data_IF_537786144338
#
_entry.id   IF_537786144338
#
_cell.length_a   1.000
_cell.length_b   1.000
_cell.length_c   1.000
_cell.angle_alpha   90.00
_cell.angle_beta   90.00
_cell.angle_gamma   90.00
#
_symmetry.space_group_name_H-M   'P 1'
#
loop_
_entity.id
_entity.type
_entity.pdbx_description
1 polymer ?
#
# COMPACT_ATOMS: atom_id res chain seq x y z
N UNK A 1 -5.20 -7.07 9.97
CA UNK A 1 -3.80 -7.27 9.94
C UNK A 1 -2.78 -7.12 10.95
N UNK A 2 -2.49 -7.92 11.62
CA UNK A 2 -1.27 -7.54 12.99
C UNK A 2 -0.13 -7.61 12.30
N UNK A 3 0.46 -6.73 12.35
CA UNK A 3 2.14 -6.37 11.92
C UNK A 3 2.82 -7.31 12.56
N UNK A 4 3.03 -7.94 14.10
CA UNK A 4 3.55 -8.86 14.20
C UNK A 4 3.99 -9.95 13.64
N UNK A 5 2.89 -10.33 12.90
CA UNK A 5 2.66 -11.74 12.78
C UNK A 5 3.36 -11.08 11.28
N UNK A 6 3.68 -10.67 10.55
CA UNK A 6 4.41 -10.47 9.31
C UNK A 6 6.34 -10.43 9.85
N UNK A 7 6.21 -10.20 10.92
CA UNK A 7 8.26 -10.35 11.73
C UNK A 7 8.44 -12.19 11.65
N UNK A 8 7.11 -13.07 11.53
CA UNK A 8 7.52 -14.51 11.21
C UNK A 8 8.07 -14.41 10.10
N UNK A 9 7.09 -14.30 9.28
CA UNK A 9 7.63 -14.62 7.88
C UNK A 9 8.26 -13.87 7.03
N UNK A 10 9.38 -14.41 6.19
CA UNK A 10 9.91 -14.05 4.91
C UNK A 10 8.64 -12.84 4.35
N UNK A 11 9.32 -11.91 4.00
CA UNK A 11 8.61 -11.16 2.71
C UNK A 11 8.32 -11.74 1.22
N UNK A 12 7.31 -12.01 0.51
CA UNK A 12 7.11 -12.57 -0.68
C UNK A 12 8.14 -11.92 -1.61
N UNK A 13 8.44 -10.96 -1.92
CA UNK A 13 9.96 -10.55 -2.59
C UNK A 13 11.35 -11.48 -2.57
N UNK A 14 11.58 -12.11 -1.48
CA UNK A 14 12.63 -12.82 -0.96
C UNK A 14 12.40 -13.79 -1.27
N UNK A 15 11.52 -14.42 -1.32
CA UNK A 15 11.57 -15.96 -1.66
C UNK A 15 12.50 -16.69 -2.68
N UNK A 16 12.93 -15.87 -3.91
CA UNK A 16 13.84 -16.15 -4.76
C UNK A 16 13.50 -17.96 -5.41
N UNK A 17 11.92 -17.53 -5.61
CA UNK A 17 11.80 -18.91 -6.67
C UNK A 17 11.56 -18.64 -7.93
N UNK A 18 11.85 -17.31 -9.01
CA UNK A 18 11.65 -17.29 -9.85
C UNK A 18 12.45 -17.55 -10.78
N UNK A 19 12.42 -17.45 -12.35
CA UNK A 19 13.74 -17.22 -13.28
C UNK A 19 14.70 -16.52 -12.79
N UNK A 20 15.78 -16.60 -13.39
CA UNK A 20 17.06 -15.75 -12.84
C UNK A 20 16.85 -15.67 -11.34
N UNK A 21 16.79 -16.40 -10.35
CA UNK A 21 17.10 -15.61 -9.09
C UNK A 21 17.73 -16.26 -7.99
N UNK A 22 19.30 -16.62 -8.79
CA UNK A 22 20.43 -16.65 -8.23
C UNK A 22 21.14 -14.83 -8.49
N UNK A 23 20.18 -14.22 -9.52
CA UNK A 23 20.88 -13.08 -9.79
C UNK A 23 19.96 -11.75 -9.70
N UNK A 24 18.32 -12.07 -9.77
CA UNK A 24 17.36 -10.98 -10.22
C UNK A 24 16.67 -11.54 -8.51
N UNK A 25 16.74 -10.12 -8.18
CA UNK A 25 15.80 -10.55 -6.17
C UNK A 25 14.40 -10.29 -6.27
N UNK A 26 13.91 -9.70 -6.82
CA UNK A 26 12.72 -9.21 -7.44
C UNK A 26 11.90 -8.79 -8.95
N UNK A 27 11.06 -8.52 -9.04
CA UNK A 27 10.52 -8.07 -10.24
C UNK A 27 9.27 -7.56 -9.59
N UNK A 28 9.19 -6.09 -9.97
CA UNK A 28 7.64 -5.29 -9.43
C UNK A 28 7.33 -4.59 -10.31
N UNK A 29 5.52 -4.57 -10.54
CA UNK A 29 5.02 -3.81 -11.66
C UNK A 29 4.18 -2.40 -10.73
N UNK A 30 4.13 -1.28 -11.31
CA UNK A 30 3.25 -0.16 -10.44
C UNK A 30 2.61 0.36 -11.36
N UNK A 31 1.41 0.82 -10.71
CA UNK A 31 0.78 1.04 -11.59
C UNK A 31 -0.67 2.61 -10.76
N UNK A 32 0.13 4.37 -11.14
CA UNK A 32 -0.52 5.05 -10.44
C UNK A 32 -1.87 5.39 -11.26
N UNK A 33 -2.72 5.62 -10.68
CA UNK A 33 -3.89 6.19 -11.26
C UNK A 33 -4.52 7.30 -10.52
N UNK A 34 -5.68 8.18 -10.91
CA UNK A 34 -6.07 9.10 -10.34
C UNK A 34 -7.52 9.21 -10.51
N UNK A 35 -8.60 9.36 -9.46
CA UNK A 35 -9.62 9.24 -9.39
C UNK A 35 -10.40 10.79 -10.11
N UNK A 36 -11.45 10.46 -11.50
CA UNK A 36 -12.01 11.50 -11.51
C UNK A 36 -12.42 12.37 -11.17
N UNK A 37 -12.74 13.61 -11.33
CA UNK A 37 -13.72 14.67 -10.59
C UNK A 37 -12.88 14.92 -9.16
N UNK A 38 -12.25 14.36 -8.69
CA UNK A 38 -10.87 14.64 -7.32
C UNK A 38 -9.81 15.38 -7.90
N UNK A 39 -9.59 16.36 -7.32
CA UNK A 39 -8.16 17.09 -7.65
C UNK A 39 -7.29 15.90 -7.04
N UNK A 40 -5.55 16.30 -7.37
CA UNK A 40 -4.64 15.81 -7.80
C UNK A 40 -4.59 15.83 -5.71
N UNK A 41 -3.82 14.47 -5.31
CA UNK A 41 -3.39 14.82 -4.01
C UNK A 41 -2.59 16.71 -3.20
N UNK A 42 -1.72 16.67 -4.62
CA UNK A 42 -0.98 17.99 -4.18
C UNK A 42 -2.25 19.23 -3.88
N UNK A 43 -3.22 19.16 -4.28
CA UNK A 43 -4.47 20.57 -4.46
C UNK A 43 -5.37 20.13 -3.51
N UNK A 44 -5.24 18.72 -3.10
CA UNK A 44 -6.62 18.06 -2.00
C UNK A 44 -6.70 18.85 -0.85
N UNK A 45 -7.53 18.66 -0.12
CA UNK A 45 -7.63 19.53 0.98
C UNK A 45 -7.50 18.06 1.94
N UNK A 46 -7.25 18.52 3.54
CA UNK A 46 -8.02 17.09 4.46
C UNK A 46 -8.99 16.30 4.10
N UNK A 47 -10.11 17.20 4.27
CA UNK A 47 -11.57 16.54 3.65
C UNK A 47 -11.75 15.90 2.41
N UNK A 48 -10.68 16.10 1.50
CA UNK A 48 -11.03 15.30 -0.04
C UNK A 48 -10.24 14.27 0.07
N UNK A 49 -8.68 14.63 0.89
CA UNK A 49 -8.13 13.03 1.37
C UNK A 49 -8.71 12.38 1.74
N UNK A 50 -9.80 12.39 2.39
CA UNK A 50 -10.55 11.84 3.95
C UNK A 50 -11.81 10.67 2.86
N UNK A 51 -12.37 11.91 1.71
CA UNK A 51 -12.97 11.27 1.12
C UNK A 51 -12.57 10.28 0.23
N UNK A 52 -11.77 10.44 -0.81
CA UNK A 52 -10.86 9.75 -1.49
C UNK A 52 -10.60 8.07 -0.53
N UNK A 53 -9.54 8.49 0.37
CA UNK A 53 -9.53 7.26 1.47
C UNK A 53 -10.38 6.89 1.85
N UNK A 54 -11.80 7.31 1.76
CA UNK A 54 -12.56 6.44 2.38
C UNK A 54 -13.50 5.76 1.51
N UNK A 55 -13.30 5.82 0.50
CA UNK A 55 -14.08 5.52 -1.21
C UNK A 55 -13.21 4.36 -1.87
N UNK A 56 -12.07 4.64 -1.64
CA UNK A 56 -11.00 3.36 -2.34
C UNK A 56 -11.11 2.97 -1.32
N UNK A 57 -11.06 2.46 0.14
CA UNK A 57 -11.01 1.16 1.34
C UNK A 57 -11.88 0.87 0.92
N UNK A 58 -13.40 1.34 0.54
CA UNK A 58 -14.73 0.73 0.79
C UNK A 58 -14.72 0.01 -0.60
N UNK A 59 -14.58 0.61 -1.80
CA UNK A 59 -13.87 -0.28 -2.97
C UNK A 59 -12.87 -1.56 -2.96
N UNK A 60 -11.86 -1.37 -2.59
CA UNK A 60 -11.12 -2.49 -2.19
C UNK A 60 -11.02 -3.15 -1.42
N UNK A 61 -12.10 -3.07 0.02
CA UNK A 61 -12.64 -4.41 0.56
C UNK A 61 -13.91 -5.04 0.15
N UNK A 62 -14.45 -4.11 -0.89
CA UNK A 62 -15.64 -5.14 -1.10
C UNK A 62 -15.06 -5.71 -2.75
N UNK A 63 -13.93 -5.59 -3.06
CA UNK A 63 -13.70 -6.56 -4.21
C UNK A 63 -14.20 -8.28 -4.02
N UNK A 64 -14.60 -8.49 -4.89
CA UNK A 64 -15.37 -9.86 -4.68
C UNK A 64 -14.32 -10.89 -5.26
N UNK A 65 -12.98 -10.69 -5.42
CA UNK A 65 -12.04 -11.28 -6.00
C UNK A 65 -10.64 -11.73 -4.87
N UNK A 66 -10.17 -12.71 -5.15
CA UNK A 66 -8.81 -13.30 -4.27
C UNK A 66 -7.31 -12.13 -5.32
N UNK A 67 -6.52 -11.90 -4.47
CA UNK A 67 -6.51 -11.91 -3.16
C UNK A 67 -6.75 -11.25 -2.09
N UNK A 68 -7.74 -11.78 -0.64
CA UNK A 68 -8.24 -10.90 0.31
C UNK A 68 -6.71 -9.97 0.45
N UNK A 69 -7.65 -8.72 0.52
CA UNK A 69 -6.80 -7.53 1.40
C UNK A 69 -6.85 -7.01 2.65
N UNK A 70 -5.60 -6.50 3.50
CA UNK A 70 -5.66 -6.42 4.30
C UNK A 70 -5.21 -4.53 4.72
N UNK A 71 -5.98 -3.85 4.85
CA UNK A 71 -6.46 -2.14 5.20
C UNK A 71 -5.29 -1.83 6.15
N UNK A 72 -4.76 -1.05 6.17
CA UNK A 72 -3.97 -0.86 7.22
C UNK A 72 -4.03 1.10 6.96
N UNK A 73 -4.49 1.64 8.50
CA UNK A 73 -4.43 3.48 7.85
C UNK A 73 -2.91 3.77 8.62
N UNK A 74 -2.33 4.30 7.78
CA UNK A 74 -0.95 4.63 7.66
C UNK A 74 -0.58 6.11 8.58
N UNK A 75 -1.74 6.88 8.82
CA UNK A 75 -1.50 7.69 9.35
C UNK A 75 -1.77 7.67 10.64
N UNK A 76 -2.35 6.50 11.27
CA UNK A 76 -2.44 6.30 12.58
C UNK A 76 -1.45 5.40 12.90
N UNK A 77 -0.54 4.55 12.34
CA UNK A 77 0.33 3.68 12.60
C UNK A 77 1.58 4.80 13.04
N UNK A 78 2.52 4.04 13.94
CA UNK A 78 3.90 4.32 14.99
C UNK A 78 4.79 4.62 13.47
N UNK A 79 5.99 5.42 13.35
CA UNK A 79 7.20 5.50 12.93
C UNK A 79 8.19 4.45 12.82
N UNK A 80 8.06 3.14 13.47
CA UNK A 80 8.60 2.14 13.35
C UNK A 80 8.09 1.11 12.71
N UNK A 81 6.61 1.01 12.92
CA UNK A 81 5.60 0.31 11.93
C UNK A 81 5.46 1.17 10.29
N UNK A 82 5.73 2.20 10.26
CA UNK A 82 5.61 2.49 9.02
C UNK A 82 7.10 2.42 8.14
N UNK A 83 7.91 2.72 9.26
CA UNK A 83 9.37 2.02 8.34
C UNK A 83 9.76 0.54 8.20
N UNK A 84 8.97 0.00 9.07
CA UNK A 84 8.86 -1.37 8.49
C UNK A 84 8.27 -1.83 7.28
N UNK A 85 6.94 -1.57 7.61
CA UNK A 85 6.47 -1.66 5.86
C UNK A 85 7.44 -0.77 4.82
N UNK A 86 7.62 -0.02 4.63
CA UNK A 86 9.20 0.54 3.72
C UNK A 86 9.93 -0.31 3.33
N UNK A 87 10.89 -1.17 4.34
CA UNK A 87 11.92 -2.25 4.40
C UNK A 87 10.99 -3.23 4.19
N UNK A 88 10.14 -3.44 4.08
CA UNK A 88 9.09 -5.01 3.62
C UNK A 88 8.52 -4.76 1.92
N UNK A 89 8.85 -3.50 1.06
CA UNK A 89 8.69 -3.34 0.19
C UNK A 89 7.19 -3.15 0.04
N UNK A 90 6.63 -2.84 0.99
CA UNK A 90 4.72 -2.56 1.16
C UNK A 90 4.50 -1.25 0.71
N UNK A 91 5.30 -0.27 1.07
CA UNK A 91 4.92 1.00 1.07
C UNK A 91 6.08 2.03 0.22
N UNK A 92 5.77 2.98 -0.42
CA UNK A 92 6.79 4.40 -0.49
C UNK A 92 7.05 4.81 0.41
N UNK A 93 8.66 5.03 0.45
CA UNK A 93 9.46 6.23 1.64
C UNK A 93 8.16 7.53 1.75
N UNK A 94 7.80 8.06 0.62
CA UNK A 94 6.64 9.40 0.47
C UNK A 94 5.80 8.94 1.23
N UNK A 95 5.02 7.64 1.05
CA UNK A 95 4.13 7.27 1.36
C UNK A 95 4.11 7.11 3.31
N UNK A 96 5.11 7.12 3.79
CA UNK A 96 5.17 6.73 5.08
C UNK A 96 5.71 8.10 5.36
N UNK A 97 6.45 9.43 4.82
CA UNK A 97 6.71 10.37 5.58
C UNK A 97 5.69 11.48 4.99
N UNK A 98 4.40 11.33 4.33
CA UNK A 98 3.69 11.92 3.92
C UNK A 98 2.34 11.88 4.92
N UNK A 99 1.62 13.11 4.84
CA UNK A 99 0.45 13.83 5.74
C UNK A 99 -1.05 13.58 5.26
N UNK A 100 -1.75 13.59 6.37
CA UNK A 100 -2.94 13.89 6.07
C UNK A 100 -3.79 12.29 5.82
N UNK A 101 -4.64 11.89 5.52
CA UNK A 101 -5.30 10.30 5.49
C UNK A 101 -5.19 9.76 4.28
N UNK A 102 -4.40 8.65 4.83
CA UNK A 102 -3.68 7.66 3.72
C UNK A 102 -3.47 6.15 4.58
N UNK A 103 -3.74 5.14 3.03
CA UNK A 103 -3.56 3.65 3.88
C UNK A 103 -2.74 3.03 2.77
N UNK A 104 -3.09 1.63 3.69
CA UNK A 104 -2.55 0.71 2.16
C UNK A 104 -3.32 -0.65 2.20
N UNK A 105 -3.51 -1.05 1.64
CA UNK A 105 -4.32 -2.03 1.38
C UNK A 105 -3.17 -3.43 0.82
N UNK A 106 -3.39 -4.60 1.88
CA UNK A 106 -1.84 -5.38 1.42
C UNK A 106 -2.40 -6.76 1.21
N UNK A 107 -2.63 -7.95 0.11
CA UNK A 107 -2.50 -9.26 -0.31
C UNK A 107 -2.12 -9.80 0.76
N UNK A 108 -3.10 -10.98 1.66
CA UNK A 108 -2.54 -11.89 2.68
C UNK A 108 -1.32 -12.76 2.28
N UNK A 109 -0.66 -12.71 0.64
CA UNK A 109 0.54 -13.08 0.54
C UNK A 109 1.54 -11.94 0.05
N UNK A 110 1.00 -10.52 0.75
CA UNK A 110 2.12 -10.29 0.39
C UNK A 110 2.65 -9.59 -0.95
N UNK A 111 2.24 -10.28 -2.15
CA UNK A 111 2.66 -9.96 -3.23
C UNK A 111 2.12 -8.31 -4.10
N UNK A 112 0.76 -7.76 -3.67
CA UNK A 112 -0.06 -6.80 -4.02
C UNK A 112 -0.08 -5.64 -2.76
N UNK A 113 0.50 -4.60 -3.38
CA UNK A 113 0.11 -3.57 -2.27
C UNK A 113 -0.66 -2.40 -2.89
N UNK A 114 -2.15 -2.32 -2.24
CA UNK A 114 -2.33 -0.72 -2.76
C UNK A 114 -2.33 0.14 -2.33
N UNK A 115 -1.33 1.17 -2.41
CA UNK A 115 -1.09 2.60 -1.89
C UNK A 115 -2.55 3.71 -2.17
N UNK A 116 -3.15 4.01 -1.08
CA UNK A 116 -3.86 4.99 -1.43
C UNK A 116 -3.24 6.48 -0.62
N UNK A 117 -4.15 8.07 -1.49
CA UNK A 117 -3.56 8.96 -1.43
C UNK A 117 -1.99 8.89 -1.05
N UNK A 118 -0.89 8.37 -1.97
CA UNK A 118 0.38 8.67 -2.02
C UNK A 118 0.90 9.71 -3.05
N UNK A 119 1.59 10.18 -3.76
CA UNK A 119 1.87 10.68 -5.08
C UNK A 119 0.55 11.06 -5.70
N UNK A 120 -0.43 9.83 -5.98
CA UNK A 120 -1.14 9.51 -6.56
C UNK A 120 -2.60 8.99 -5.79
N UNK A 121 -3.98 8.98 -6.09
CA UNK A 121 -5.05 8.59 -5.86
C UNK A 121 -4.60 7.30 -5.19
N UNK A 122 -4.06 6.49 -5.99
CA UNK A 122 -4.04 4.93 -5.91
C UNK A 122 -2.61 4.42 -6.54
N UNK A 123 -1.72 4.01 -5.75
CA UNK A 123 -0.79 3.01 -6.72
C UNK A 123 -1.07 1.68 -6.40
N UNK A 124 -0.64 1.03 -7.74
CA UNK A 124 -1.15 -0.28 -7.45
C UNK A 124 0.37 -1.52 -7.75
#
# INVERSE_FOLDING_TARGET
MDLDSLTHISGSWLRGTGPDADIVVSSRIRLARNLARFPFISRADDDLRDEIATLLKSQVMDLPTSPRFNYLDVAELEQIDRQFLVERQLISREHADSHGSRGVAISDEEHVSLMINEEDHLRI
#
